data_IF_310837275860
#
_entry.id   IF_310837275860
#
_cell.length_a   1.000
_cell.length_b   1.000
_cell.length_c   1.000
_cell.angle_alpha   90.00
_cell.angle_beta   90.00
_cell.angle_gamma   90.00
#
_symmetry.space_group_name_H-M   'P 1'
#
loop_
_entity.id
_entity.type
_entity.pdbx_description
1 polymer ?
#
# COMPACT_ATOMS: atom_id res chain seq x y z
N UNK A 1 -34.78 66.14 32.60
CA UNK A 1 -35.76 65.67 31.75
C UNK A 1 -35.69 64.73 30.75
N UNK A 2 -36.12 63.56 31.11
CA UNK A 2 -36.56 62.87 29.83
C UNK A 2 -35.16 61.95 29.24
N UNK A 3 -35.06 60.62 29.47
CA UNK A 3 -35.67 59.50 29.58
C UNK A 3 -36.44 58.64 28.75
N UNK A 4 -35.73 57.93 27.83
CA UNK A 4 -36.54 56.77 27.11
C UNK A 4 -35.24 55.64 27.13
N UNK A 5 -35.32 54.68 27.65
CA UNK A 5 -34.98 53.41 27.68
C UNK A 5 -35.39 52.81 26.56
N UNK A 6 -34.72 51.70 26.21
CA UNK A 6 -35.61 50.49 25.29
C UNK A 6 -34.73 49.28 26.09
N UNK A 7 -35.43 48.72 26.79
CA UNK A 7 -35.89 47.55 27.57
C UNK A 7 -35.61 46.27 26.72
N UNK A 8 -34.44 45.68 26.87
CA UNK A 8 -34.46 44.07 27.33
C UNK A 8 -35.04 43.29 26.10
N UNK A 9 -34.25 42.84 25.72
CA UNK A 9 -34.47 41.07 25.17
C UNK A 9 -33.02 40.32 25.33
N UNK A 10 -32.85 39.52 26.71
CA UNK A 10 -33.39 38.60 27.24
C UNK A 10 -32.54 37.59 26.56
N UNK A 11 -31.29 36.89 26.84
CA UNK A 11 -30.91 35.49 27.44
C UNK A 11 -30.79 34.64 26.28
N UNK A 12 -29.36 34.39 25.91
CA UNK A 12 -28.90 33.02 26.15
C UNK A 12 -27.45 33.33 26.16
N UNK A 13 -26.30 33.54 26.82
CA UNK A 13 -24.80 33.07 26.48
C UNK A 13 -25.01 31.76 28.24
N UNK A 14 -25.30 30.32 28.05
CA UNK A 14 -24.46 29.79 28.88
C UNK A 14 -23.32 28.60 27.79
N UNK A 15 -22.33 27.96 29.22
CA UNK A 15 -21.24 27.82 27.91
C UNK A 15 -21.06 26.38 27.54
N UNK A 16 -20.44 26.29 26.64
CA UNK A 16 -20.37 24.56 25.39
C UNK A 16 -19.38 24.10 26.75
N UNK A 17 -20.43 23.58 27.60
CA UNK A 17 -19.70 22.58 28.93
C UNK A 17 -19.55 20.92 27.90
N UNK A 18 -18.90 20.51 27.78
CA UNK A 18 -17.95 19.18 27.99
C UNK A 18 -19.34 18.34 27.28
N UNK A 19 -19.36 17.47 25.94
CA UNK A 19 -19.30 16.02 26.03
C UNK A 19 -18.30 15.86 24.98
N UNK A 20 -17.29 15.09 25.76
CA UNK A 20 -16.61 14.04 25.48
C UNK A 20 -17.19 13.33 25.36
N UNK A 21 -17.67 12.88 24.41
CA UNK A 21 -18.03 11.03 24.23
C UNK A 21 -16.54 10.70 23.85
N UNK A 22 -16.53 10.24 25.02
CA UNK A 22 -15.32 8.91 24.66
C UNK A 22 -16.09 7.81 23.86
N UNK A 23 -15.87 7.87 22.21
CA UNK A 23 -15.35 7.11 21.65
C UNK A 23 -13.68 6.49 21.94
N UNK A 24 -14.51 5.54 22.98
CA UNK A 24 -13.35 4.64 23.24
C UNK A 24 -12.51 3.82 21.82
N UNK A 25 -11.68 4.38 21.43
CA UNK A 25 -11.18 3.31 20.42
C UNK A 25 -10.75 2.08 21.08
N UNK A 26 -11.83 1.08 20.21
CA UNK A 26 -11.45 -0.24 20.48
C UNK A 26 -9.99 -0.43 20.89
N UNK A 27 -9.60 -0.71 21.65
CA UNK A 27 -8.47 -1.45 21.66
C UNK A 27 -8.63 -2.74 21.39
N UNK A 28 -7.64 -3.03 20.46
CA UNK A 28 -7.13 -3.30 18.62
C UNK A 28 -5.95 -4.36 19.63
N UNK A 29 -7.20 -5.43 20.33
CA UNK A 29 -5.79 -6.71 20.35
C UNK A 29 -5.07 -6.80 19.47
N UNK A 30 -3.80 -6.33 20.12
CA UNK A 30 -2.65 -6.96 19.33
C UNK A 30 -2.43 -8.43 18.63
N UNK A 31 -3.78 -8.80 17.93
CA UNK A 31 -3.44 -10.07 17.19
C UNK A 31 -1.92 -10.12 17.03
N UNK A 32 -1.24 -11.04 17.85
CA UNK A 32 0.25 -11.45 17.74
C UNK A 32 -0.05 -12.49 16.27
N UNK A 33 0.39 -12.17 14.83
CA UNK A 33 0.39 -12.07 13.86
C UNK A 33 1.98 -12.86 13.76
N UNK A 34 1.54 -14.79 13.59
CA UNK A 34 3.17 -15.27 13.64
C UNK A 34 3.93 -14.82 12.42
N UNK A 35 4.74 -13.96 12.84
CA UNK A 35 5.37 -13.65 11.80
C UNK A 35 6.32 -15.08 10.96
N UNK A 36 5.73 -14.99 9.96
CA UNK A 36 5.95 -16.07 8.90
C UNK A 36 7.31 -15.71 8.28
N UNK A 37 8.62 -15.96 8.51
CA UNK A 37 9.83 -15.77 7.64
C UNK A 37 9.77 -16.00 6.13
N UNK A 38 9.02 -14.81 5.36
CA UNK A 38 8.99 -14.97 4.12
C UNK A 38 8.37 -13.69 3.42
N UNK A 39 7.93 -13.75 2.18
CA UNK A 39 7.01 -12.76 1.54
C UNK A 39 5.57 -13.18 2.23
N UNK A 40 4.94 -11.55 2.54
CA UNK A 40 3.83 -11.15 3.05
C UNK A 40 3.04 -10.94 2.23
N UNK A 41 3.33 -9.97 0.87
CA UNK A 41 2.14 -10.00 0.38
C UNK A 41 3.19 -9.07 -0.99
N UNK A 42 2.24 -9.65 -2.31
CA UNK A 42 3.15 -8.58 -3.74
C UNK A 42 1.69 -7.85 -3.85
N UNK A 43 2.42 -6.84 -4.69
CA UNK A 43 1.36 -5.46 -5.45
C UNK A 43 2.16 -5.25 -6.37
N UNK A 44 1.50 -5.07 -7.50
CA UNK A 44 2.02 -4.45 -8.69
C UNK A 44 0.85 -3.29 -9.14
N UNK A 45 1.91 -2.50 -9.27
CA UNK A 45 1.31 -0.75 -9.68
C UNK A 45 1.43 -0.04 -11.08
N UNK A 46 0.66 0.52 -11.71
CA UNK A 46 0.99 0.88 -12.84
C UNK A 46 1.56 2.44 -12.63
N UNK A 47 2.20 2.42 -13.94
CA UNK A 47 2.81 3.90 -14.40
C UNK A 47 1.89 4.84 -13.21
N UNK A 48 0.83 4.76 -13.58
CA UNK A 48 0.32 6.24 -12.76
C UNK A 48 -0.11 5.85 -11.38
N UNK A 49 0.33 4.93 -10.51
CA UNK A 49 0.27 4.52 -9.21
C UNK A 49 -1.33 4.23 -9.02
N UNK A 50 -1.85 3.87 -10.43
CA UNK A 50 -3.20 2.46 -10.17
C UNK A 50 -2.25 1.36 -9.66
N UNK A 51 -3.25 0.36 -8.44
CA UNK A 51 -3.34 -1.08 -8.40
C UNK A 51 -3.53 -1.65 -9.18
N UNK A 52 -3.34 -2.70 -9.76
CA UNK A 52 -3.35 -3.49 -10.73
C UNK A 52 -3.29 -5.12 -9.98
N UNK A 53 -2.73 -5.25 -9.47
CA UNK A 53 -2.91 -6.95 -8.53
C UNK A 53 -2.32 -6.48 -6.89
N UNK A 54 -2.76 -7.23 -5.93
CA UNK A 54 -2.40 -7.45 -4.86
C UNK A 54 -3.12 -8.99 -4.63
N UNK A 55 -1.61 -9.29 -3.81
CA UNK A 55 -2.11 -10.89 -3.24
C UNK A 55 -1.25 -11.15 -2.01
N UNK A 56 -1.71 -11.82 -1.05
CA UNK A 56 -1.62 -11.83 -0.04
C UNK A 56 -0.92 -13.35 0.59
N UNK A 57 -0.17 -14.07 0.83
CA UNK A 57 0.87 -14.65 0.86
C UNK A 57 1.03 -15.92 2.58
N UNK A 58 0.81 -14.48 3.52
CA UNK A 58 1.42 -14.77 4.48
C UNK A 58 0.08 -14.43 5.75
N UNK A 59 -0.01 -14.76 6.81
CA UNK A 59 -1.31 -14.27 7.95
C UNK A 59 -0.82 -13.10 8.33
N UNK A 60 -1.38 -11.80 7.51
CA UNK A 60 -1.19 -10.05 7.59
C UNK A 60 -2.28 -9.88 7.72
N UNK A 61 -2.73 -8.55 8.81
CA UNK A 61 -3.84 -8.17 9.22
C UNK A 61 -4.48 -7.62 7.81
N UNK A 62 -5.73 -8.09 7.35
CA UNK A 62 -6.61 -7.72 5.86
C UNK A 62 -7.03 -6.56 5.62
N UNK A 63 -6.67 -5.66 5.03
CA UNK A 63 -6.11 -4.45 4.60
C UNK A 63 -7.28 -4.45 3.40
N UNK A 64 -8.10 -3.27 3.92
CA UNK A 64 -9.65 -3.41 3.08
C UNK A 64 -9.25 -2.58 2.11
N UNK A 65 -9.96 -3.05 0.42
CA UNK A 65 -9.42 -2.92 -0.79
C UNK A 65 -9.72 -1.14 -1.30
N UNK A 66 -9.74 -0.17 -0.10
CA UNK A 66 -9.41 1.24 -0.99
C UNK A 66 -8.31 1.87 0.07
N UNK A 67 -8.05 0.76 1.09
CA UNK A 67 -6.72 0.90 2.05
C UNK A 67 -5.36 0.63 0.73
N UNK A 68 -5.38 -0.57 0.47
CA UNK A 68 -4.91 -1.00 -0.54
C UNK A 68 -4.32 -0.36 -2.14
N UNK A 69 -5.70 0.47 -2.55
CA UNK A 69 -5.69 1.40 -3.72
C UNK A 69 -4.98 2.69 -2.76
N UNK A 70 -4.94 3.17 -1.43
CA UNK A 70 -4.34 4.38 -1.24
C UNK A 70 -2.90 4.30 -0.59
N UNK A 71 -2.74 2.66 -0.64
CA UNK A 71 -0.93 2.45 -0.15
C UNK A 71 -0.45 2.39 -1.67
N UNK A 72 -1.31 2.15 -2.80
CA UNK A 72 -0.32 2.06 -3.94
C UNK A 72 -0.10 3.42 -4.74
N UNK A 73 -1.33 4.22 -4.57
CA UNK A 73 -0.95 5.68 -5.36
C UNK A 73 0.14 6.28 -3.99
N UNK A 74 -0.02 6.42 -2.78
CA UNK A 74 1.27 6.97 -1.74
C UNK A 74 2.62 6.48 -2.15
N UNK A 75 2.77 5.09 -2.49
CA UNK A 75 3.90 4.45 -2.89
C UNK A 75 4.61 4.86 -3.62
N UNK A 76 3.77 5.04 -5.08
CA UNK A 76 3.99 5.66 -6.16
C UNK A 76 4.55 7.48 -6.18
N UNK A 77 3.68 7.97 -5.57
CA UNK A 77 3.87 9.17 -5.39
C UNK A 77 5.22 9.56 -4.16
N UNK A 78 5.90 8.65 -3.42
CA UNK A 78 6.92 9.06 -2.11
C UNK A 78 7.82 8.76 -3.13
N UNK A 79 7.74 7.75 -4.44
CA UNK A 79 8.79 7.20 -5.24
C UNK A 79 9.23 8.59 -5.90
N UNK A 80 7.95 8.96 -6.50
CA UNK A 80 8.24 9.90 -7.62
C UNK A 80 9.03 10.83 -6.59
N UNK A 81 8.26 11.36 -5.98
CA UNK A 81 8.86 12.98 -4.86
C UNK A 81 10.27 12.34 -4.78
N UNK A 82 11.15 10.79 -3.85
CA UNK A 82 12.18 10.68 -3.44
C UNK A 82 13.03 11.40 -5.09
N UNK A 83 12.56 10.41 -6.44
CA UNK A 83 13.26 11.25 -7.75
C UNK A 83 13.87 12.11 -7.99
N UNK A 84 12.41 13.66 -7.71
CA UNK A 84 12.67 14.20 -7.41
C UNK A 84 13.60 15.39 -6.74
N UNK A 85 13.70 14.52 -5.43
CA UNK A 85 14.83 15.14 -4.16
C UNK A 85 16.47 14.53 -4.24
N UNK A 86 16.32 13.45 -5.17
CA UNK A 86 17.47 12.87 -5.63
C UNK A 86 18.62 13.93 -6.34
N UNK A 87 20.00 13.81 -5.18
CA UNK A 87 21.03 15.52 -5.71
C UNK A 87 21.56 14.79 -7.52
N UNK A 88 21.55 12.99 -7.66
CA UNK A 88 21.99 12.44 -8.89
C UNK A 88 21.04 12.25 -10.44
N UNK A 89 21.30 12.03 -11.22
CA UNK A 89 20.58 12.09 -11.81
C UNK A 89 19.97 10.82 -12.43
N UNK A 90 20.07 9.89 -11.65
CA UNK A 90 19.32 8.87 -11.35
C UNK A 90 18.20 8.60 -10.40
N UNK A 91 16.88 8.95 -11.50
CA UNK A 91 15.21 8.74 -11.05
C UNK A 91 14.67 7.98 -10.42
N UNK A 92 15.37 6.95 -9.88
CA UNK A 92 14.99 5.45 -9.40
C UNK A 92 14.32 5.76 -8.31
N UNK A 93 14.60 6.49 -7.42
CA UNK A 93 13.46 6.79 -6.46
C UNK A 93 13.79 5.36 -5.29
N UNK A 94 12.64 5.33 -4.50
CA UNK A 94 12.65 4.38 -3.55
C UNK A 94 12.32 3.42 -4.04
N UNK A 95 13.93 2.26 -3.63
CA UNK A 95 13.76 0.60 -4.09
C UNK A 95 13.48 0.15 -2.89
N UNK A 96 13.86 0.47 -1.42
CA UNK A 96 13.73 -0.59 -0.41
C UNK A 96 13.16 0.64 1.08
N UNK A 97 12.13 0.12 1.38
CA UNK A 97 11.57 0.56 2.94
C UNK A 97 11.73 -0.44 3.71
N UNK A 98 12.63 0.09 5.13
CA UNK A 98 12.77 -1.33 6.05
C UNK A 98 12.09 -0.39 7.27
N UNK A 99 10.92 -1.31 7.87
CA UNK A 99 9.99 -0.95 9.12
C UNK A 99 10.20 -2.21 10.06
N UNK A 100 9.92 -1.53 11.21
CA UNK A 100 9.99 -2.53 12.37
C UNK A 100 8.97 -3.84 12.02
N UNK A 101 9.75 -4.77 11.68
CA UNK A 101 9.21 -6.53 11.65
C UNK A 101 9.23 -6.58 9.94
N UNK A 102 9.32 -5.65 9.31
CA UNK A 102 8.89 -6.31 7.92
C UNK A 102 9.87 -4.77 7.11
N UNK A 103 10.21 -5.15 5.59
CA UNK A 103 10.56 -4.96 4.43
C UNK A 103 9.94 -4.59 3.37
N UNK A 104 9.86 -3.71 2.43
CA UNK A 104 9.40 -3.56 1.37
C UNK A 104 10.66 -3.07 0.03
N UNK A 105 10.47 -3.77 -0.74
CA UNK A 105 11.34 -4.04 -1.88
C UNK A 105 10.56 -4.18 -2.85
N UNK A 106 10.81 -2.69 -3.94
CA UNK A 106 10.54 -2.78 -5.38
C UNK A 106 11.53 -2.08 -6.25
N UNK A 107 10.79 -2.59 -7.48
CA UNK A 107 11.46 -2.83 -8.62
C UNK A 107 10.68 -2.58 -9.94
N UNK A 108 11.21 -1.76 -10.70
CA UNK A 108 10.67 -1.21 -11.57
C UNK A 108 10.88 -1.41 -13.33
N UNK A 109 10.88 -1.91 -14.28
CA UNK A 109 11.28 -1.86 -15.37
C UNK A 109 11.08 -1.03 -15.91
N UNK A 110 12.16 -0.14 -17.34
CA UNK A 110 11.55 0.40 -18.12
C UNK A 110 10.21 0.84 -18.72
N UNK A 111 8.89 -0.09 -18.92
CA UNK A 111 7.64 0.07 -18.70
C UNK A 111 7.26 1.05 -17.86
N UNK A 112 7.58 1.43 -16.77
CA UNK A 112 7.41 2.16 -16.14
C UNK A 112 6.48 1.55 -14.79
N UNK A 113 5.79 0.14 -14.63
CA UNK A 113 4.56 -0.39 -13.85
C UNK A 113 6.38 -0.88 -12.51
N UNK A 114 5.78 -0.89 -11.36
CA UNK A 114 5.98 -1.10 -10.21
C UNK A 114 5.37 -2.26 -9.68
N UNK A 115 6.76 -3.43 -9.48
CA UNK A 115 6.48 -4.23 -8.78
C UNK A 115 6.79 -4.42 -7.10
N UNK A 116 6.28 -4.70 -6.24
CA UNK A 116 6.48 -3.93 -5.01
C UNK A 116 6.27 -5.66 -3.94
N UNK A 117 6.85 -5.95 -3.65
CA UNK A 117 6.93 -6.96 -2.13
C UNK A 117 6.74 -6.78 -0.63
N UNK A 118 5.81 -7.01 -0.07
CA UNK A 118 6.36 -6.70 1.34
C UNK A 118 6.64 -8.66 1.79
N UNK A 119 8.40 -8.12 2.98
CA UNK A 119 8.68 -9.25 3.18
C UNK A 119 9.25 -8.93 4.53
N UNK A 120 9.42 -10.23 5.18
CA UNK A 120 10.53 -10.21 6.33
C UNK A 120 12.09 -9.31 6.28
N UNK A 121 12.46 -8.74 7.27
CA UNK A 121 13.40 -8.12 7.47
C UNK A 121 14.49 -9.20 7.57
N UNK A 122 14.55 -10.06 7.66
CA UNK A 122 15.35 -11.36 7.42
C UNK A 122 15.92 -11.82 6.28
N UNK A 123 15.18 -11.78 5.72
CA UNK A 123 14.93 -12.24 3.75
C UNK A 123 16.26 -11.98 3.10
N UNK A 124 16.60 -12.50 2.02
CA UNK A 124 17.67 -12.26 1.43
C UNK A 124 16.62 -11.12 0.56
N UNK A 125 17.96 -10.44 -0.09
CA UNK A 125 17.61 -9.42 -1.48
C UNK A 125 16.36 -10.11 -2.43
N UNK A 126 15.25 -9.39 -2.82
CA UNK A 126 14.14 -9.91 -3.30
C UNK A 126 14.13 -9.62 -4.89
N UNK A 127 15.09 -8.62 -5.13
CA UNK A 127 15.01 -8.16 -6.52
C UNK A 127 15.08 -9.26 -7.60
N UNK A 128 15.74 -10.79 -7.81
CA UNK A 128 15.96 -11.56 -8.45
C UNK A 128 14.28 -11.77 -8.82
N UNK A 129 13.46 -12.32 -7.82
CA UNK A 129 12.16 -12.39 -7.69
C UNK A 129 11.21 -11.66 -8.51
N UNK A 130 11.00 -10.19 -7.79
CA UNK A 130 10.49 -9.51 -8.31
C UNK A 130 10.75 -8.77 -10.44
N UNK A 131 11.90 -9.21 -10.57
CA UNK A 131 12.01 -9.79 -12.20
C UNK A 131 11.42 -10.85 -12.27
N UNK A 132 11.43 -12.28 -11.87
CA UNK A 132 10.38 -13.38 -11.87
C UNK A 132 9.47 -12.87 -12.51
N UNK A 133 8.66 -11.97 -11.31
CA UNK A 133 7.24 -10.97 -11.12
C UNK A 133 6.99 -10.85 -12.68
N UNK A 134 7.71 -9.92 -12.88
CA UNK A 134 7.62 -9.08 -14.21
C UNK A 134 7.55 -10.28 -15.45
N UNK A 135 8.53 -10.93 -15.73
CA UNK A 135 8.28 -12.28 -16.65
C UNK A 135 7.07 -12.96 -16.36
N UNK A 136 6.46 -12.98 -15.32
CA UNK A 136 5.46 -13.89 -15.65
C UNK A 136 4.02 -12.76 -15.69
N UNK A 137 4.56 -11.76 -15.61
CA UNK A 137 3.55 -10.43 -15.74
C UNK A 137 3.33 -10.73 -18.02
N UNK A 138 4.49 -10.36 -17.99
CA UNK A 138 4.93 -10.75 -19.58
C UNK A 138 4.33 -12.21 -20.27
N UNK A 139 4.50 -13.11 -19.82
CA UNK A 139 4.22 -14.44 -20.07
C UNK A 139 2.19 -14.43 -20.06
N UNK A 140 1.65 -14.15 -19.05
CA UNK A 140 0.65 -14.75 -18.70
C UNK A 140 -0.18 -13.61 -19.25
N UNK A 141 -0.52 -12.21 -19.00
CA UNK A 141 -1.17 -11.27 -18.85
C UNK A 141 -0.79 -10.65 -20.32
N UNK A 142 0.12 -10.00 -20.51
CA UNK A 142 0.22 -9.35 -21.76
C UNK A 142 0.29 -10.70 -23.03
N UNK A 143 0.16 -11.52 -22.86
CA UNK A 143 -0.06 -12.76 -24.39
C UNK A 143 -1.35 -12.94 -24.07
N UNK A 144 -1.99 -12.54 -22.82
CA UNK A 144 -3.83 -12.76 -22.89
C UNK A 144 -4.65 -11.67 -24.28
N UNK A 145 -4.79 -12.22 -25.03
CA UNK A 145 -5.66 -10.92 -26.50
C UNK A 145 -6.68 -10.29 -25.62
N UNK A 146 -7.96 -11.26 -24.64
CA UNK A 146 -8.62 -10.46 -23.59
C UNK A 146 -8.10 -9.22 -22.59
N UNK A 147 -6.88 -9.38 -22.47
CA UNK A 147 -6.36 -7.85 -21.53
C UNK A 147 -6.27 -7.00 -21.80
N UNK A 148 -6.95 -6.04 -21.40
CA UNK A 148 -6.28 -4.20 -21.31
C UNK A 148 -5.39 -3.17 -20.37
N UNK A 149 -4.28 -2.96 -21.08
CA UNK A 149 -3.40 -2.53 -20.19
C UNK A 149 -3.24 -1.51 -19.20
N UNK A 150 -3.18 -1.04 -18.28
CA UNK A 150 -3.77 0.16 -17.62
C UNK A 150 -5.33 -0.76 -16.45
N UNK A 151 -5.28 -2.38 -16.62
CA UNK A 151 -6.93 -3.02 -16.13
C UNK A 151 -6.29 -3.62 -15.14
N UNK A 152 -6.84 -3.84 -13.60
CA UNK A 152 -6.75 -4.90 -12.84
C UNK A 152 -6.53 -6.13 -13.50
N UNK A 153 -5.39 -7.01 -12.98
CA UNK A 153 -5.12 -8.12 -13.50
C UNK A 153 -6.03 -8.74 -13.06
N UNK A 154 -7.12 -10.02 -13.54
CA UNK A 154 -7.86 -11.17 -13.29
C UNK A 154 -7.54 -12.03 -14.18
N UNK A 155 -6.05 -12.58 -14.04
CA UNK A 155 -5.70 -14.13 -14.44
C UNK A 155 -5.02 -15.07 -13.37
N UNK A 156 -6.27 -16.12 -13.53
CA UNK A 156 -5.86 -16.93 -12.70
C UNK A 156 -4.59 -18.11 -12.74
N UNK A 157 -4.29 -18.26 -14.67
CA UNK A 157 -2.92 -18.51 -14.31
C UNK A 157 -1.54 -17.93 -14.03
N UNK A 158 -1.67 -16.43 -14.31
CA UNK A 158 -0.96 -15.19 -13.16
C UNK A 158 -1.03 -15.80 -11.73
N UNK A 159 -2.15 -15.78 -11.30
CA UNK A 159 -2.04 -16.17 -9.59
C UNK A 159 -1.53 -17.54 -9.21
N UNK A 160 -2.03 -18.61 -9.97
CA UNK A 160 -1.34 -19.93 -9.77
C UNK A 160 0.30 -19.85 -9.85
N UNK A 161 1.10 -19.39 -10.86
CA UNK A 161 2.68 -19.43 -11.11
C UNK A 161 2.94 -18.66 -9.83
N UNK A 162 2.59 -17.38 -10.02
CA UNK A 162 3.01 -16.00 -8.43
C UNK A 162 2.81 -16.49 -7.60
N UNK A 163 1.66 -17.87 -6.90
CA UNK A 163 2.00 -17.82 -5.74
C UNK A 163 3.20 -19.37 -5.72
N UNK A 164 3.17 -20.15 -6.82
CA UNK A 164 4.14 -21.34 -6.50
C UNK A 164 5.27 -20.48 -6.62
N UNK A 165 5.99 -19.22 -7.02
CA UNK A 165 7.13 -18.66 -6.96
C UNK A 165 7.52 -18.04 -5.77
N UNK A 166 5.79 -17.32 -4.87
CA UNK A 166 6.17 -17.01 -3.53
C UNK A 166 6.58 -18.36 -2.73
N UNK A 167 6.05 -19.44 -2.74
CA UNK A 167 6.47 -20.48 -2.30
C UNK A 167 7.73 -20.96 -2.50
N UNK A 168 8.19 -20.73 -3.33
CA UNK A 168 9.31 -21.60 -3.31
C UNK A 168 10.25 -20.50 -2.82
N UNK A 169 10.41 -19.26 -2.74
CA UNK A 169 10.87 -18.31 -1.55
C UNK A 169 10.99 -18.50 0.21
N UNK A 170 9.84 -18.58 0.47
CA UNK A 170 9.11 -18.96 1.58
C UNK A 170 9.61 -20.48 2.04
N UNK A 171 10.00 -21.37 1.29
CA UNK A 171 10.55 -22.63 1.56
C UNK A 171 12.05 -22.72 1.76
N UNK A 172 13.04 -21.57 0.78
CA UNK A 172 14.47 -21.19 1.35
C UNK A 172 15.02 -20.51 2.30
#
# INVERSE_FOLDING_TARGET
MMSLRSAADTEFCAPVAKQQQQQQRPKTTAASTTTTMGIYSVYVINKAGSLLFSGDYAPIPSMDANSRLRLAGLLHGLTTFAGKLSPVDDQSGIEEIEGDGFRLERFQPLSGMQFVVLCDTQQGPLKPFLRKCHRLYADFVLKNPFYSIDMPIRCELFDTHLKAAVEEINRS
#
